data_IF_715793724838
#
_entry.id   IF_715793724838
#
_cell.length_a   1.000
_cell.length_b   1.000
_cell.length_c   1.000
_cell.angle_alpha   90.00
_cell.angle_beta   90.00
_cell.angle_gamma   90.00
#
_symmetry.space_group_name_H-M   'P 1'
#
loop_
_entity.id
_entity.type
_entity.pdbx_description
1 polymer ?
#
# COMPACT_ATOMS: atom_id res chain seq x y z
N UNK A 1 -1.54 6.04 21.82
CA UNK A 1 -1.50 5.48 20.46
C UNK A 1 -2.65 4.25 20.04
N UNK A 2 -3.12 4.91 18.95
CA UNK A 2 -3.66 3.38 18.38
C UNK A 2 -2.92 3.04 17.06
N UNK A 3 -2.23 2.31 17.22
CA UNK A 3 -1.68 1.28 16.17
C UNK A 3 -2.22 -0.31 15.88
N UNK A 4 -3.85 0.00 16.36
CA UNK A 4 -4.64 -1.12 16.50
C UNK A 4 -5.75 -0.62 15.08
N UNK A 5 -5.95 -2.25 14.58
CA UNK A 5 -6.65 -2.34 13.21
C UNK A 5 -5.95 -3.01 12.18
N UNK A 6 -7.18 -2.82 10.75
CA UNK A 6 -6.51 -3.48 10.11
C UNK A 6 -5.59 -3.31 8.68
N UNK A 7 -5.48 -1.63 8.81
CA UNK A 7 -4.68 -0.95 8.25
C UNK A 7 -5.67 -0.19 7.23
N UNK A 8 -6.50 -0.34 6.54
CA UNK A 8 -7.05 0.32 5.67
C UNK A 8 -8.27 1.08 6.06
N UNK A 9 -9.43 0.60 7.08
CA UNK A 9 -10.05 1.56 7.43
C UNK A 9 -9.34 2.90 8.59
N UNK A 10 -8.26 2.37 9.23
CA UNK A 10 -7.39 3.28 10.25
C UNK A 10 -6.82 4.63 8.71
N UNK A 11 -6.11 3.99 8.31
CA UNK A 11 -5.91 5.15 6.81
C UNK A 11 -6.99 5.92 6.52
N UNK A 12 -8.71 5.21 6.29
CA UNK A 12 -9.62 6.38 5.58
C UNK A 12 -9.66 6.94 6.86
N UNK A 13 -9.92 6.52 7.99
CA UNK A 13 -10.00 7.28 9.05
C UNK A 13 -8.99 8.44 9.44
N UNK A 14 -7.55 8.56 8.89
CA UNK A 14 -6.97 9.57 8.65
C UNK A 14 -7.15 10.54 7.39
N UNK A 15 -7.84 10.21 6.42
CA UNK A 15 -8.16 11.18 5.47
C UNK A 15 -9.45 11.92 5.87
N UNK A 16 -10.40 10.91 5.96
CA UNK A 16 -11.70 11.85 6.48
C UNK A 16 -11.56 12.76 7.04
N UNK A 17 -11.37 12.41 8.30
CA UNK A 17 -11.27 12.38 9.77
C UNK A 17 -10.33 13.45 10.69
N UNK A 18 -8.82 13.61 10.40
CA UNK A 18 -7.71 13.68 10.79
C UNK A 18 -6.87 14.82 9.27
N UNK A 19 -7.51 14.65 9.00
CA UNK A 19 -6.68 15.54 7.42
C UNK A 19 -5.03 14.96 6.71
N UNK A 20 -5.37 13.68 7.02
CA UNK A 20 -4.10 12.59 6.56
C UNK A 20 -3.06 12.96 7.09
N UNK A 21 -3.23 13.28 8.67
CA UNK A 21 -2.53 13.42 9.73
C UNK A 21 -1.79 11.89 10.39
N UNK A 22 -0.55 11.04 10.08
CA UNK A 22 -0.58 9.74 10.63
C UNK A 22 1.06 9.95 11.24
N UNK A 23 1.12 9.40 12.65
CA UNK A 23 2.50 9.63 13.24
C UNK A 23 3.44 8.42 12.63
N UNK A 24 4.64 8.94 11.93
CA UNK A 24 5.64 8.39 11.60
C UNK A 24 5.88 6.75 12.55
N UNK A 25 5.63 7.34 13.91
CA UNK A 25 6.18 6.27 14.31
C UNK A 25 5.61 4.71 14.26
N UNK A 26 3.84 5.09 13.96
CA UNK A 26 2.78 4.05 13.37
C UNK A 26 3.57 2.91 12.43
N UNK A 27 4.44 3.56 11.21
CA UNK A 27 5.07 3.09 10.40
C UNK A 27 5.97 2.09 10.89
N UNK A 28 6.97 2.23 12.13
CA UNK A 28 7.78 1.48 12.43
C UNK A 28 6.85 0.33 13.44
N UNK A 29 6.17 0.79 14.53
CA UNK A 29 5.11 -0.29 15.60
C UNK A 29 4.82 -0.88 14.47
N UNK A 30 3.82 -0.96 13.68
CA UNK A 30 3.36 -2.14 12.48
C UNK A 30 4.55 -2.42 11.86
N UNK A 31 5.33 -2.06 11.52
CA UNK A 31 6.34 -3.11 10.45
C UNK A 31 6.94 -4.25 11.97
N UNK A 32 7.32 -4.08 12.78
CA UNK A 32 7.50 -4.68 13.98
C UNK A 32 6.60 -6.02 14.53
N UNK A 33 5.19 -5.13 14.84
CA UNK A 33 4.53 -5.91 15.16
C UNK A 33 3.86 -6.60 14.03
N UNK A 34 3.85 -6.48 12.91
CA UNK A 34 3.98 -7.31 11.52
C UNK A 34 4.87 -8.87 11.51
N UNK A 35 6.48 -8.23 11.44
CA UNK A 35 7.04 -9.11 11.61
C UNK A 35 7.28 -9.98 12.61
N UNK A 36 6.97 -9.74 13.83
CA UNK A 36 6.76 -10.73 14.89
C UNK A 36 5.54 -11.73 14.97
N UNK A 37 4.34 -11.28 14.41
CA UNK A 37 3.11 -11.87 14.28
C UNK A 37 3.54 -12.96 13.12
N UNK A 38 4.01 -12.15 11.59
CA UNK A 38 4.07 -13.36 10.77
C UNK A 38 5.04 -14.60 10.85
N UNK A 39 6.38 -13.97 11.68
CA UNK A 39 7.53 -14.53 12.04
C UNK A 39 7.26 -15.96 13.08
N UNK A 40 6.27 -15.48 14.11
CA UNK A 40 5.71 -16.47 14.90
C UNK A 40 4.65 -17.68 14.10
N UNK A 41 4.17 -17.31 12.90
CA UNK A 41 3.39 -18.41 12.87
C UNK A 41 1.85 -17.59 12.25
N UNK A 42 1.47 -16.66 13.13
CA UNK A 42 0.26 -16.04 13.20
C UNK A 42 -0.37 -16.29 10.97
N UNK A 43 -1.73 -16.71 11.48
CA UNK A 43 -2.11 -16.79 10.08
C UNK A 43 -2.71 -15.86 9.51
N UNK A 44 -1.83 -14.20 9.42
CA UNK A 44 -2.37 -12.46 9.20
C UNK A 44 -1.54 -12.39 8.21
N UNK A 45 -2.38 -11.75 7.26
CA UNK A 45 -2.52 -10.91 5.95
C UNK A 45 -1.13 -10.03 6.28
N UNK A 46 -0.53 -9.58 5.28
CA UNK A 46 0.70 -8.63 5.03
C UNK A 46 0.05 -7.26 4.59
N UNK A 47 -1.24 -7.23 4.00
CA UNK A 47 -1.38 -6.56 3.35
C UNK A 47 -1.98 -4.93 3.96
N UNK A 48 -2.78 -5.15 4.99
CA UNK A 48 -2.86 -4.16 6.14
C UNK A 48 -1.93 -3.24 6.91
N UNK A 49 -1.29 -4.28 7.09
CA UNK A 49 0.25 -3.35 7.76
C UNK A 49 0.86 -2.56 6.89
N UNK A 50 1.14 -3.36 5.66
CA UNK A 50 2.04 -2.52 4.42
C UNK A 50 1.16 -1.60 3.99
N UNK A 51 -0.05 -1.13 3.77
CA UNK A 51 -1.09 0.08 3.36
C UNK A 51 -0.87 1.02 4.52
N UNK A 52 -0.92 0.57 5.64
CA UNK A 52 -0.39 1.85 6.88
C UNK A 52 0.64 1.85 7.31
N UNK A 53 1.78 0.88 6.58
CA UNK A 53 3.44 1.78 6.90
C UNK A 53 3.09 2.53 6.07
N UNK A 54 2.98 2.37 4.55
CA UNK A 54 3.23 3.09 3.53
C UNK A 54 2.60 4.49 3.47
N UNK A 55 1.36 4.62 4.17
CA UNK A 55 0.89 5.84 4.60
C UNK A 55 0.83 6.30 5.46
N UNK A 56 1.59 6.08 6.61
CA UNK A 56 2.19 6.72 7.32
C UNK A 56 3.23 7.59 7.07
N UNK A 57 4.27 6.47 6.33
CA UNK A 57 5.60 7.30 5.79
C UNK A 57 5.04 8.31 4.79
N UNK A 58 4.24 8.31 3.92
CA UNK A 58 3.78 8.96 2.96
C UNK A 58 3.36 10.74 3.54
N UNK A 59 2.17 10.62 4.62
CA UNK A 59 1.93 11.15 6.06
C UNK A 59 3.24 11.72 6.52
N UNK A 60 3.99 11.29 6.99
CA UNK A 60 5.16 11.91 7.64
C UNK A 60 6.33 12.81 7.07
N UNK A 61 6.29 11.96 5.55
CA UNK A 61 6.70 12.58 4.64
C UNK A 61 6.21 14.20 4.48
N UNK A 62 4.86 14.12 4.39
CA UNK A 62 4.34 15.35 3.52
C UNK A 62 4.15 16.24 5.19
N UNK A 63 3.91 15.77 6.35
CA UNK A 63 4.68 16.54 7.50
C UNK A 63 5.93 17.31 7.58
N UNK A 64 7.25 16.45 7.31
CA UNK A 64 8.36 17.17 7.43
C UNK A 64 8.27 18.51 6.48
N UNK A 65 7.80 18.48 5.23
CA UNK A 65 7.87 19.39 3.97
C UNK A 65 6.80 20.76 4.09
N UNK A 66 5.59 20.05 5.09
CA UNK A 66 4.59 21.11 5.72
C UNK A 66 3.46 21.35 4.75
N UNK A 67 3.24 20.25 3.78
CA UNK A 67 2.58 19.93 2.85
C UNK A 67 1.23 20.84 3.30
N UNK A 68 0.01 21.21 2.46
CA UNK A 68 -1.32 21.54 2.35
C UNK A 68 -1.98 20.53 2.67
N UNK A 69 -3.19 19.86 3.45
CA UNK A 69 -3.90 19.16 3.47
C UNK A 69 -4.59 18.82 2.38
N UNK A 70 -4.79 18.70 1.41
CA UNK A 70 -4.98 18.15 0.38
C UNK A 70 -3.77 17.13 -0.16
N UNK A 71 -2.61 18.00 -0.60
CA UNK A 71 -1.73 17.41 -0.79
C UNK A 71 -0.93 16.13 0.14
N UNK A 72 -1.31 16.87 1.13
CA UNK A 72 -0.90 15.45 2.46
C UNK A 72 -1.75 14.17 2.27
N UNK A 73 -3.29 14.00 1.80
CA UNK A 73 -3.98 13.37 1.37
C UNK A 73 -3.88 12.44 0.20
N UNK A 74 -3.16 13.33 -0.51
CA UNK A 74 -2.73 12.55 -1.93
C UNK A 74 -1.05 11.69 -1.92
N UNK A 75 -0.03 12.50 -0.66
CA UNK A 75 1.26 11.59 -0.35
C UNK A 75 0.93 10.69 -0.05
N UNK A 76 -0.32 10.64 1.32
CA UNK A 76 -0.62 9.57 2.03
C UNK A 76 -0.66 8.40 1.43
N UNK A 77 -2.09 8.47 0.39
CA UNK A 77 -2.82 7.75 -0.51
C UNK A 77 -1.67 7.05 -1.41
N UNK A 78 -1.01 7.98 -2.34
CA UNK A 78 0.35 7.62 -3.26
C UNK A 78 1.41 6.25 -2.42
N UNK A 79 1.83 6.90 -0.80
CA UNK A 79 2.48 6.02 -0.60
C UNK A 79 1.33 4.89 0.11
N UNK A 80 0.91 4.70 0.60
CA UNK A 80 -0.35 3.26 0.44
C UNK A 80 -0.18 2.54 -0.84
N UNK A 81 -0.40 3.16 -2.02
CA UNK A 81 -0.48 2.40 -3.60
C UNK A 81 0.72 1.73 -3.82
N UNK A 82 1.97 2.69 -3.08
CA UNK A 82 3.52 2.05 -3.12
C UNK A 82 3.73 1.02 -2.31
N UNK A 83 3.62 1.08 -1.31
CA UNK A 83 3.61 -0.44 -0.58
C UNK A 83 2.57 -1.43 -1.17
N UNK A 84 1.40 -1.26 -1.88
CA UNK A 84 1.02 -2.64 -2.52
C UNK A 84 2.01 -3.10 -3.43
N UNK A 85 1.86 -1.23 -4.64
CA UNK A 85 2.78 -1.77 -5.37
C UNK A 85 3.95 -2.42 -5.80
N UNK A 86 4.68 -2.23 -4.58
CA UNK A 86 6.35 -3.07 -3.94
C UNK A 86 6.32 -4.18 -3.92
N UNK A 87 5.22 -4.74 -2.94
CA UNK A 87 4.72 -6.04 -2.41
C UNK A 87 4.19 -6.51 -3.19
N UNK A 88 3.65 -6.29 -4.30
CA UNK A 88 2.74 -7.26 -5.29
C UNK A 88 3.44 -7.44 -6.32
N UNK A 89 4.39 -6.60 -6.90
CA UNK A 89 4.80 -5.91 -8.51
C UNK A 89 4.09 -5.95 -9.29
N UNK A 90 3.10 -5.32 -8.82
CA UNK A 90 1.97 -4.61 -9.26
C UNK A 90 1.77 -2.98 -9.63
N UNK A 91 2.13 -2.47 -10.45
CA UNK A 91 1.86 -0.81 -10.41
C UNK A 91 0.73 -0.46 -10.36
N UNK A 92 -0.02 -0.87 -11.68
CA UNK A 92 -1.40 -1.32 -11.41
C UNK A 92 -2.09 -1.10 -10.63
N UNK A 93 -2.11 -2.17 -10.21
CA UNK A 93 -2.88 -2.17 -8.81
C UNK A 93 -2.48 -2.02 -7.48
N UNK A 94 -1.90 -0.71 -7.12
CA UNK A 94 -1.11 -0.16 -6.15
C UNK A 94 -2.20 0.93 -6.86
N UNK A 95 -1.89 1.90 -7.96
CA UNK A 95 -2.57 2.64 -8.18
C UNK A 95 -3.96 3.31 -8.08
N UNK A 96 -5.02 1.81 -8.79
CA UNK A 96 -6.19 1.74 -8.42
C UNK A 96 -6.38 1.75 -7.21
N UNK A 97 -6.00 1.14 -6.35
CA UNK A 97 -6.30 1.08 -4.96
C UNK A 97 -6.22 2.42 -4.38
N UNK A 98 -5.06 3.21 -4.80
CA UNK A 98 -5.04 4.67 -4.34
C UNK A 98 -6.03 5.36 -4.55
N UNK A 99 -6.44 5.42 -5.82
CA UNK A 99 -7.11 6.54 -6.64
C UNK A 99 -9.01 5.70 -6.36
N UNK A 100 -9.54 4.71 -6.12
CA UNK A 100 -10.95 4.24 -5.63
C UNK A 100 -11.54 4.22 -4.31
N UNK A 101 -10.19 3.69 -3.63
CA UNK A 101 -10.48 3.43 -1.98
C UNK A 101 -9.83 4.41 -1.65
N UNK A 102 -8.77 5.09 -1.53
CA UNK A 102 -8.11 6.59 -0.76
C UNK A 102 -8.18 7.95 -1.16
N UNK A 103 -8.25 8.04 -1.90
CA UNK A 103 -8.72 9.42 -2.39
C UNK A 103 -9.66 9.92 -2.90
N UNK A 104 -10.38 10.92 -2.12
CA UNK A 104 -11.54 11.43 -2.22
C UNK A 104 -12.45 12.16 -3.61
N UNK A 105 -10.89 12.70 -3.86
CA UNK A 105 -11.02 12.75 -5.59
C UNK A 105 -9.67 12.93 -6.52
N UNK A 106 -10.30 12.27 -7.70
CA UNK A 106 -9.57 12.09 -8.91
C UNK A 106 -8.92 12.98 -9.49
N UNK A 107 -7.91 13.73 -9.70
CA UNK A 107 -7.42 14.71 -11.18
C UNK A 107 -6.17 14.53 -11.24
N UNK A 108 -5.22 15.33 -12.06
CA UNK A 108 -4.60 15.17 -13.16
C UNK A 108 -3.40 15.46 -11.45
N UNK A 109 -3.71 16.31 -10.93
CA UNK A 109 -2.79 16.65 -9.81
C UNK A 109 -2.69 15.57 -8.39
N UNK A 110 -3.70 14.74 -8.55
CA UNK A 110 -3.63 13.40 -7.42
C UNK A 110 -3.11 12.14 -8.02
N UNK A 111 -3.39 12.20 -9.64
CA UNK A 111 -3.18 10.70 -10.58
C UNK A 111 -1.62 10.80 -10.30
N UNK A 112 -0.87 11.97 -11.26
CA UNK A 112 0.76 12.03 -11.11
C UNK A 112 1.52 11.81 -9.91
N UNK A 113 1.55 11.96 -8.65
CA UNK A 113 2.17 11.63 -7.64
C UNK A 113 1.85 10.12 -7.38
N UNK A 114 0.42 9.68 -7.66
CA UNK A 114 0.54 8.07 -6.94
C UNK A 114 0.80 7.17 -8.29
N UNK A 115 0.89 7.12 -9.96
CA UNK A 115 1.57 6.65 -10.45
C UNK A 115 3.02 6.75 -10.40
N UNK A 116 3.88 8.11 -10.19
CA UNK A 116 5.25 8.08 -9.60
C UNK A 116 5.56 7.28 -8.87
N UNK A 117 4.68 7.61 -7.43
CA UNK A 117 4.85 6.57 -6.29
C UNK A 117 5.14 5.22 -6.65
N UNK A 118 4.26 4.88 -7.12
CA UNK A 118 3.53 2.93 -7.57
C UNK A 118 4.85 2.65 -8.17
N UNK A 119 5.03 3.11 -9.28
CA UNK A 119 6.56 3.29 -10.19
C UNK A 119 7.64 2.94 -9.76
N UNK A 120 7.99 3.97 -8.70
CA UNK A 120 9.50 3.88 -8.29
C UNK A 120 9.31 2.98 -7.57
N UNK A 121 8.52 2.74 -6.74
CA UNK A 121 8.31 1.84 -5.28
C UNK A 121 8.62 0.31 -6.11
N UNK A 122 7.54 0.10 -7.41
CA UNK A 122 7.87 -1.37 -8.14
C UNK A 122 9.28 -1.27 -8.52
N UNK A 123 9.88 -0.36 -9.18
CA UNK A 123 11.18 -0.75 -9.86
C UNK A 123 12.47 -0.84 -8.56
N UNK A 124 12.50 -0.36 -7.92
CA UNK A 124 12.98 -0.04 -6.33
C UNK A 124 12.82 -1.50 -5.63
N UNK A 125 11.55 -2.41 -5.12
CA UNK A 125 11.27 -2.92 -5.24
C UNK A 125 11.66 -4.59 -5.20
N UNK A 126 11.84 -4.20 -7.18
CA UNK A 126 12.44 -5.57 -7.74
C UNK A 126 14.00 -5.54 -7.79
N UNK A 127 14.71 -4.63 -7.57
CA UNK A 127 16.04 -4.32 -7.61
C UNK A 127 16.26 -5.15 -6.23
N UNK A 128 15.46 -4.79 -5.18
CA UNK A 128 15.91 -5.32 -3.85
C UNK A 128 15.31 -6.86 -3.55
N UNK A 129 14.33 -6.97 -3.96
CA UNK A 129 13.74 -8.46 -3.89
C UNK A 129 13.53 -9.29 -4.94
N UNK A 130 13.56 -9.02 -5.53
CA UNK A 130 13.66 -9.79 -7.18
C UNK A 130 12.43 -9.08 -7.76
N UNK A 131 12.74 -9.86 -9.35
CA UNK A 131 11.58 -9.41 -10.18
C UNK A 131 10.25 -10.19 -10.31
N UNK A 132 10.33 -11.63 -9.25
CA UNK A 132 9.62 -12.18 -9.17
C UNK A 132 8.35 -12.17 -8.74
N UNK A 133 6.58 -12.51 -8.98
CA UNK A 133 6.03 -12.36 -8.39
C UNK A 133 5.85 -13.16 -6.86
N UNK A 134 4.71 -12.07 -6.36
CA UNK A 134 4.85 -12.27 -4.73
C UNK A 134 4.26 -13.84 -4.37
N UNK A 135 3.62 -14.19 -5.79
CA UNK A 135 3.21 -15.88 -5.46
C UNK A 135 3.62 -16.37 -6.65
N UNK A 136 4.37 -17.32 -6.43
CA UNK A 136 4.38 -18.59 -7.64
C UNK A 136 3.55 -19.44 -7.82
N UNK A 137 2.59 -19.40 -8.95
CA UNK A 137 1.25 -19.83 -9.28
C UNK A 137 2.30 -20.97 -10.54
N UNK A 138 2.14 -22.23 -9.69
CA UNK A 138 2.47 -23.35 -10.73
C UNK A 138 1.85 -23.76 -11.89
N UNK A 139 2.61 -23.69 -13.10
CA UNK A 139 1.98 -23.98 -14.03
C UNK A 139 0.84 -25.41 -14.26
N UNK A 140 -0.79 -24.85 -14.02
CA UNK A 140 -1.35 -25.88 -14.07
C UNK A 140 -2.09 -25.61 -15.46
N UNK A 141 -1.42 -26.79 -16.43
CA UNK A 141 -1.71 -27.41 -17.54
C UNK A 141 -3.82 -27.65 -17.37
N UNK A 142 -4.70 -27.11 -17.68
CA UNK A 142 -5.97 -26.88 -17.30
C UNK A 142 -6.20 -28.08 -18.96
N UNK A 143 -6.57 -29.67 -19.23
CA UNK A 143 -6.96 -30.47 -19.68
C UNK A 143 -8.71 -29.84 -19.72
N UNK A 144 -8.73 -28.91 -21.07
CA UNK A 144 -10.38 -29.19 -21.12
C UNK A 144 -10.57 -30.14 -21.30
N UNK A 145 -11.21 -30.90 -20.66
CA UNK A 145 -12.25 -32.40 -21.12
C UNK A 145 -12.32 -32.18 -21.99
N UNK A 146 -11.99 -32.86 -23.16
CA UNK A 146 -13.14 -33.25 -24.07
C UNK A 146 -14.46 -33.85 -24.18
N UNK A 147 -15.85 -32.54 -24.19
CA UNK A 147 -16.78 -32.99 -24.00
C UNK A 147 -17.00 -34.20 -25.35
N UNK A 148 -17.87 -35.87 -24.38
CA UNK A 148 -17.62 -36.66 -25.54
C UNK A 148 -19.48 -36.23 -25.95
N UNK A 149 -18.77 -35.26 -27.22
CA UNK A 149 -20.73 -35.30 -27.90
C UNK A 149 -20.96 -36.83 -28.98
#
# INVERSE_FOLDING_TARGET
MKAKGHGVPEVMDAIFYKRGNIRGAVAVIKALASAISIGSGAAVGREGPIIQIGSALGSAFSQFIRLSTRQRITLLSAGAGAGIAATFNTPLGGVLFALEILLPEVSNRTFLPVLVATGAATTIGRILIGPDPAFAVPDVQFQIGRAHV
#
